data_IF_854622758152
#
_entry.id   IF_854622758152
#
_cell.length_a   1.000
_cell.length_b   1.000
_cell.length_c   1.000
_cell.angle_alpha   90.00
_cell.angle_beta   90.00
_cell.angle_gamma   90.00
#
_symmetry.space_group_name_H-M   'P 1'
#
loop_
_entity.id
_entity.type
_entity.pdbx_description
1 polymer ?
#
# COMPACT_ATOMS: atom_id res chain seq x y z
N UNK A 1 4.12 -28.65 -21.06
CA UNK A 1 3.98 -27.46 -21.90
C UNK A 1 4.54 -27.11 -23.28
N UNK A 2 4.59 -26.85 -24.47
CA UNK A 2 5.48 -26.40 -25.21
C UNK A 2 4.38 -25.55 -25.46
N UNK A 3 5.06 -24.00 -25.36
CA UNK A 3 4.77 -22.77 -26.21
C UNK A 3 4.71 -23.00 -27.51
N UNK A 4 4.15 -22.93 -28.21
CA UNK A 4 3.83 -23.03 -29.72
C UNK A 4 3.79 -21.17 -29.70
N UNK A 5 4.32 -21.07 -30.63
CA UNK A 5 4.67 -19.27 -30.77
C UNK A 5 2.94 -18.89 -31.57
N UNK A 6 1.81 -19.78 -31.35
CA UNK A 6 0.81 -19.31 -31.97
C UNK A 6 -0.20 -19.25 -31.06
N UNK A 7 0.02 -19.72 -30.05
CA UNK A 7 -1.11 -19.07 -28.96
C UNK A 7 -0.23 -18.69 -27.61
N UNK A 8 -0.84 -17.26 -28.05
CA UNK A 8 0.00 -16.03 -26.98
C UNK A 8 -1.30 -16.12 -25.74
N UNK A 9 -1.32 -17.41 -24.84
CA UNK A 9 -1.86 -17.25 -24.13
C UNK A 9 -1.04 -16.80 -23.02
N UNK A 10 -1.36 -15.82 -22.07
CA UNK A 10 -1.10 -14.72 -20.84
C UNK A 10 -2.01 -13.79 -20.41
N UNK A 11 -1.83 -12.81 -19.44
CA UNK A 11 -1.98 -11.77 -18.96
C UNK A 11 -1.22 -10.61 -19.28
N UNK A 12 -1.66 -9.20 -19.88
CA UNK A 12 -0.94 -8.25 -20.56
C UNK A 12 -1.27 -7.20 -19.56
N UNK A 13 -1.06 -6.50 -18.84
CA UNK A 13 -1.08 -5.21 -18.05
C UNK A 13 -0.50 -3.70 -19.00
N UNK A 14 -1.47 -2.76 -19.22
CA UNK A 14 -0.89 -1.65 -19.45
C UNK A 14 -1.00 -0.61 -18.91
N UNK A 15 -0.01 0.08 -17.74
CA UNK A 15 -0.54 1.33 -17.38
C UNK A 15 -0.21 2.72 -17.75
N UNK A 16 -0.91 3.98 -17.59
CA UNK A 16 -0.63 5.07 -18.06
C UNK A 16 -1.25 5.97 -17.31
N UNK A 17 -0.41 6.52 -16.32
CA UNK A 17 -0.55 7.54 -15.58
C UNK A 17 0.21 9.05 -16.17
N UNK A 18 -0.96 10.22 -16.00
CA UNK A 18 -0.29 11.51 -16.40
C UNK A 18 -1.25 11.99 -16.09
N UNK A 19 0.03 13.40 -15.09
CA UNK A 19 -0.07 14.27 -14.37
C UNK A 19 -0.47 15.64 -15.50
N UNK A 20 -2.05 16.12 -15.10
CA UNK A 20 -2.41 17.13 -15.70
C UNK A 20 -2.64 18.61 -15.34
N UNK A 21 -2.01 18.56 -13.47
CA UNK A 21 -1.70 19.76 -13.35
C UNK A 21 -0.71 19.25 -12.16
N UNK A 22 -0.14 20.33 -11.44
CA UNK A 22 1.00 19.86 -10.31
C UNK A 22 0.15 19.47 -9.38
N UNK A 23 -0.96 19.18 -9.16
CA UNK A 23 -1.88 18.33 -8.08
C UNK A 23 -2.75 17.28 -8.27
N UNK A 24 -3.31 17.65 -9.70
CA UNK A 24 -4.01 16.46 -10.51
C UNK A 24 -3.48 15.71 -11.28
N UNK A 25 -3.62 14.09 -10.97
CA UNK A 25 -3.01 12.71 -11.95
C UNK A 25 -4.28 12.35 -12.30
N UNK A 26 -4.78 11.97 -13.66
CA UNK A 26 -5.16 10.94 -14.34
C UNK A 26 -4.39 9.46 -14.57
N UNK A 27 -4.88 8.59 -14.66
CA UNK A 27 -4.39 7.10 -15.14
C UNK A 27 -5.64 6.78 -15.43
N UNK A 28 -5.29 5.35 -16.43
CA UNK A 28 -5.75 4.51 -17.33
C UNK A 28 -4.79 3.00 -16.80
N UNK A 29 -5.47 1.64 -16.33
CA UNK A 29 -5.49 0.59 -16.46
C UNK A 29 -5.69 -0.27 -17.30
N UNK A 30 -4.90 -0.91 -18.28
CA UNK A 30 -5.50 -2.03 -19.00
C UNK A 30 -5.28 -3.30 -18.45
N UNK A 31 -5.89 -4.33 -18.86
CA UNK A 31 -5.72 -5.70 -18.13
C UNK A 31 -6.66 -6.48 -19.52
N UNK A 32 -5.99 -6.94 -19.85
CA UNK A 32 -6.25 -8.11 -21.01
C UNK A 32 -5.29 -9.30 -20.80
N UNK A 33 -5.98 -10.57 -20.51
CA UNK A 33 -6.24 -11.62 -20.40
C UNK A 33 -7.00 -12.60 -21.45
N UNK A 34 -6.18 -13.74 -21.54
CA UNK A 34 -6.02 -14.57 -22.43
C UNK A 34 -6.09 -15.94 -22.07
N UNK A 35 -6.76 -16.42 -21.21
CA UNK A 35 -6.41 -17.70 -20.62
C UNK A 35 -6.38 -18.95 -21.95
N UNK A 36 -7.40 -18.71 -22.49
CA UNK A 36 -7.44 -19.93 -23.63
C UNK A 36 -7.87 -19.16 -24.82
N UNK A 37 -7.57 -20.20 -26.30
CA UNK A 37 -7.72 -19.52 -27.33
C UNK A 37 -9.03 -19.08 -27.63
N UNK A 38 -10.63 -19.53 -26.68
CA UNK A 38 -11.99 -18.98 -26.76
C UNK A 38 -12.18 -18.00 -25.76
N UNK A 39 -11.23 -18.00 -24.91
CA UNK A 39 -11.71 -16.56 -23.68
C UNK A 39 -10.79 -15.74 -23.55
N UNK A 40 -11.22 -14.05 -24.17
CA UNK A 40 -10.77 -13.44 -24.52
C UNK A 40 -11.67 -12.07 -23.47
N UNK A 41 -10.87 -11.48 -22.43
CA UNK A 41 -11.23 -10.19 -21.52
C UNK A 41 -10.51 -9.37 -21.37
N UNK A 42 -11.11 -8.04 -21.81
CA UNK A 42 -10.26 -7.06 -21.47
C UNK A 42 -10.89 -5.95 -20.53
N UNK A 43 -10.34 -5.83 -19.77
CA UNK A 43 -11.18 -4.40 -18.37
C UNK A 43 -10.11 -3.29 -18.61
N UNK A 44 -10.40 -2.17 -18.67
CA UNK A 44 -10.07 -0.48 -18.46
C UNK A 44 -10.63 -0.07 -17.46
N UNK A 45 -9.37 -0.06 -16.05
CA UNK A 45 -10.14 1.01 -14.86
C UNK A 45 -9.42 2.22 -15.20
N UNK A 46 -9.89 3.26 -14.81
CA UNK A 46 -9.73 4.49 -14.34
C UNK A 46 -9.38 5.28 -12.95
N UNK A 47 -8.40 5.93 -12.97
CA UNK A 47 -7.57 6.23 -11.69
C UNK A 47 -7.34 8.02 -11.47
N UNK A 48 -7.77 8.46 -10.15
CA UNK A 48 -7.58 9.75 -10.40
C UNK A 48 -6.90 9.66 -9.02
N UNK A 49 -5.65 11.14 -8.62
CA UNK A 49 -5.16 11.18 -7.92
C UNK A 49 -4.98 12.76 -7.61
N UNK A 50 -5.42 12.97 -6.63
CA UNK A 50 -5.81 14.87 -5.87
C UNK A 50 -4.54 14.89 -4.56
N UNK A 51 -3.83 15.64 -5.05
CA UNK A 51 -2.78 16.03 -4.21
C UNK A 51 -2.82 17.73 -3.37
N UNK A 52 -2.97 17.92 -1.82
CA UNK A 52 -3.19 19.20 -1.02
C UNK A 52 -2.22 20.04 -1.96
N UNK A 53 -2.44 21.20 -1.59
CA UNK A 53 -1.34 22.55 -2.03
C UNK A 53 -0.05 21.99 -1.37
N UNK A 54 0.10 21.94 -0.16
CA UNK A 54 1.33 22.05 1.18
C UNK A 54 1.41 20.03 1.09
N UNK A 55 0.89 19.53 0.09
CA UNK A 55 1.35 18.09 -0.03
C UNK A 55 0.81 17.27 1.62
N UNK A 56 -0.31 17.64 2.14
CA UNK A 56 -0.55 17.72 3.73
C UNK A 56 -1.66 16.51 3.48
N UNK A 57 -2.39 16.28 2.55
CA UNK A 57 -3.41 15.74 2.27
C UNK A 57 -3.45 14.85 0.23
N UNK A 58 -3.80 13.81 0.06
CA UNK A 58 -4.23 12.68 -1.14
C UNK A 58 -5.10 11.89 -0.49
N UNK A 59 -6.11 12.06 -2.14
CA UNK A 59 -7.41 11.43 -2.72
C UNK A 59 -6.72 11.04 -3.62
N UNK A 60 -7.74 9.54 -3.25
CA UNK A 60 -7.37 8.81 -4.89
C UNK A 60 -8.54 8.32 -5.08
N UNK A 61 -9.00 8.00 -6.42
CA UNK A 61 -9.88 7.61 -6.66
C UNK A 61 -9.82 6.38 -7.88
N UNK A 62 -10.22 5.25 -7.68
CA UNK A 62 -9.97 4.15 -9.02
C UNK A 62 -11.59 3.17 -8.99
N UNK A 63 -12.01 3.49 -10.22
CA UNK A 63 -13.30 2.93 -10.95
C UNK A 63 -12.80 1.81 -11.65
N UNK A 64 -13.62 0.83 -11.52
CA UNK A 64 -13.49 -0.47 -12.77
C UNK A 64 -14.89 -0.94 -13.21
N UNK A 65 -15.21 -0.21 -14.59
CA UNK A 65 -16.09 -1.33 -15.61
C UNK A 65 -16.75 -2.05 -15.07
N UNK A 66 -16.20 -3.28 -14.61
CA UNK A 66 -16.98 -4.67 -13.62
C UNK A 66 -17.95 -3.87 -12.29
N UNK A 67 -17.91 -2.43 -12.03
CA UNK A 67 -18.63 -2.12 -10.69
C UNK A 67 -17.39 -2.21 -9.90
N UNK A 68 -16.13 -2.17 -9.73
CA UNK A 68 -15.74 -1.80 -8.53
C UNK A 68 -14.63 -0.57 -8.26
N UNK A 69 -14.88 0.29 -7.07
CA UNK A 69 -14.61 1.31 -6.86
C UNK A 69 -14.03 1.32 -5.68
N UNK A 70 -12.69 2.32 -5.90
CA UNK A 70 -12.21 2.20 -4.29
C UNK A 70 -12.07 3.87 -4.32
N UNK A 71 -11.96 4.28 -3.08
CA UNK A 71 -11.86 5.45 -2.61
C UNK A 71 -10.49 5.46 -1.28
N UNK A 72 -9.58 6.43 -1.41
CA UNK A 72 -8.61 6.28 -0.80
C UNK A 72 -8.54 7.87 -0.56
N UNK A 73 -8.61 8.07 0.85
CA UNK A 73 -8.34 9.07 1.38
C UNK A 73 -6.80 9.66 2.23
N UNK A 74 -5.40 10.21 2.60
CA UNK A 74 -5.13 10.06 3.40
C UNK A 74 -4.97 11.60 3.42
N UNK A 75 -4.29 12.05 5.16
CA UNK A 75 -4.57 13.15 6.04
C UNK A 75 -2.95 13.71 6.69
N UNK A 76 -1.91 14.30 6.56
CA UNK A 76 -1.25 14.60 7.46
C UNK A 76 -1.28 15.89 8.57
N UNK A 77 -1.95 15.29 9.52
CA UNK A 77 -2.47 16.37 10.38
C UNK A 77 -1.59 16.88 11.49
N UNK A 78 -0.32 16.17 11.73
CA UNK A 78 0.60 17.02 12.06
C UNK A 78 1.94 15.92 11.98
N UNK A 79 3.42 16.81 11.96
CA UNK A 79 4.32 15.89 12.10
C UNK A 79 4.53 14.18 12.46
N UNK A 80 3.18 14.00 13.63
CA UNK A 80 3.33 12.74 14.53
C UNK A 80 1.79 12.17 14.32
N UNK A 81 1.21 12.59 13.39
CA UNK A 81 -0.01 12.03 13.67
C UNK A 81 -0.54 11.83 12.04
N UNK A 82 -0.85 10.87 11.73
CA UNK A 82 -1.51 10.68 10.20
C UNK A 82 -2.45 9.85 10.31
N UNK A 83 -3.83 10.00 9.20
CA UNK A 83 -5.22 9.33 9.21
C UNK A 83 -5.14 9.44 7.67
N UNK A 84 -6.08 7.94 7.50
CA UNK A 84 -6.19 7.70 6.17
C UNK A 84 -7.48 6.86 6.25
N UNK A 85 -8.66 7.31 5.09
CA UNK A 85 -10.11 6.41 5.36
C UNK A 85 -9.78 5.86 3.66
N UNK A 86 -10.44 4.48 3.58
CA UNK A 86 -10.55 3.52 2.59
C UNK A 86 -11.92 3.09 2.82
N UNK A 87 -12.38 3.58 1.21
CA UNK A 87 -13.54 2.71 0.70
C UNK A 87 -14.08 2.51 -0.17
N UNK A 88 -14.23 0.99 -0.18
CA UNK A 88 -14.49 -0.11 -0.97
C UNK A 88 -15.70 -0.51 -1.54
N UNK A 89 -16.24 -0.42 -2.82
CA UNK A 89 -17.06 -0.59 -3.01
C UNK A 89 -17.38 -1.94 -3.76
N UNK A 90 -18.30 -2.84 -3.98
CA UNK A 90 -18.33 -3.87 -5.22
C UNK A 90 -19.88 -3.82 -5.62
N UNK A 91 -20.25 -3.15 -7.01
CA UNK A 91 -21.58 -3.20 -7.51
C UNK A 91 -21.80 -4.46 -8.67
N UNK A 92 -21.46 -5.51 -8.11
CA UNK A 92 -22.00 -6.35 -8.94
C UNK A 92 -23.62 -6.68 -9.39
N UNK A 93 -23.80 -7.07 -10.88
CA UNK A 93 -25.23 -7.33 -10.69
C UNK A 93 -26.03 -8.63 -9.27
N UNK A 94 -24.63 -9.26 -9.18
CA UNK A 94 -25.39 -10.44 -8.06
C UNK A 94 -24.77 -9.99 -7.04
N UNK A 95 -24.30 -9.35 -6.53
CA UNK A 95 -23.30 -9.15 -5.37
C UNK A 95 -23.31 -7.28 -5.08
N UNK A 96 -23.57 -6.90 -4.25
CA UNK A 96 -23.49 -5.25 -3.41
C UNK A 96 -22.98 -5.12 -2.31
N UNK A 97 -21.72 -4.80 -2.39
CA UNK A 97 -20.74 -4.59 -0.96
C UNK A 97 -19.87 -3.27 -0.92
N UNK A 98 -20.79 -3.05 0.33
CA UNK A 98 -19.30 -1.63 0.76
C UNK A 98 -18.60 -1.89 1.82
N UNK A 99 -17.33 -1.55 1.87
CA UNK A 99 -16.31 -1.86 2.96
C UNK A 99 -15.92 -0.69 3.48
N UNK A 100 -15.76 0.05 4.12
CA UNK A 100 -14.90 1.20 4.81
C UNK A 100 -14.08 1.02 6.04
N UNK A 101 -12.79 1.52 5.64
CA UNK A 101 -11.73 1.60 6.92
C UNK A 101 -10.78 2.41 7.00
N UNK A 102 -11.12 3.22 8.41
CA UNK A 102 -10.25 4.07 9.14
C UNK A 102 -9.37 3.61 9.36
N UNK A 103 -8.04 4.10 9.26
CA UNK A 103 -6.30 4.32 10.08
C UNK A 103 -6.14 5.24 10.78
N UNK A 104 -5.44 5.16 11.75
CA UNK A 104 -4.39 6.79 12.45
C UNK A 104 -2.91 5.77 12.62
N UNK A 105 -2.34 6.87 12.39
CA UNK A 105 -0.93 6.28 12.97
C UNK A 105 -0.35 7.54 13.35
N UNK A 106 -0.03 6.94 14.73
CA UNK A 106 0.76 8.14 15.52
C UNK A 106 2.06 7.39 16.05
N UNK A 107 3.10 8.40 15.09
CA UNK A 107 4.66 8.37 15.52
C UNK A 107 5.31 8.97 16.44
N UNK A 108 5.49 8.32 17.80
CA UNK A 108 6.60 8.99 18.79
C UNK A 108 8.25 9.42 18.39
N UNK A 109 8.98 9.77 18.85
CA UNK A 109 10.01 9.45 18.92
C UNK A 109 11.24 7.98 18.36
N UNK A 110 10.11 7.13 19.79
CA UNK A 110 11.25 5.50 19.35
C UNK A 110 10.14 4.45 19.10
N UNK A 111 9.03 5.34 19.04
CA UNK A 111 7.92 4.12 18.82
C UNK A 111 6.63 4.82 17.71
N UNK A 112 6.07 3.69 17.28
CA UNK A 112 5.06 4.12 16.33
C UNK A 112 3.74 3.34 17.04
N UNK A 113 2.40 3.77 17.41
CA UNK A 113 1.18 3.27 16.89
C UNK A 113 -0.08 3.52 15.47
N UNK A 114 0.21 2.19 15.35
CA UNK A 114 -1.23 2.48 14.01
C UNK A 114 -2.30 1.71 14.33
N UNK A 115 -3.60 1.91 14.36
CA UNK A 115 -4.75 1.86 14.91
C UNK A 115 -5.60 1.39 13.61
N UNK A 116 -6.37 0.67 13.04
CA UNK A 116 -7.55 0.54 12.43
C UNK A 116 -8.63 0.26 12.64
N UNK A 117 -10.08 0.84 12.06
CA UNK A 117 -11.40 0.02 12.50
C UNK A 117 -12.19 0.16 11.08
N UNK A 118 -12.63 -1.03 10.92
CA UNK A 118 -13.06 -1.12 9.39
C UNK A 118 -14.58 -0.96 9.96
N UNK A 119 -15.67 -1.37 8.85
CA UNK A 119 -17.39 -0.85 8.92
C UNK A 119 -17.79 -2.26 9.26
N UNK A 120 -17.01 -3.01 9.43
CA UNK A 120 -17.61 -4.90 9.93
C UNK A 120 -17.45 -5.03 11.20
N UNK A 121 -17.04 -4.02 12.22
CA UNK A 121 -16.77 -4.24 13.46
C UNK A 121 -15.29 -4.51 13.81
N UNK A 122 -13.99 -4.86 13.14
CA UNK A 122 -13.08 -5.60 13.21
C UNK A 122 -11.70 -4.09 13.81
N UNK A 123 -11.43 -4.38 14.96
CA UNK A 123 -10.16 -3.34 14.92
C UNK A 123 -8.99 -3.89 15.14
N UNK A 124 -8.04 -3.31 14.80
CA UNK A 124 -6.31 -3.75 14.86
C UNK A 124 -6.03 -2.85 15.38
N UNK A 125 -4.93 -3.23 16.07
CA UNK A 125 -4.29 -2.21 16.47
C UNK A 125 -2.56 -2.96 16.28
N UNK A 126 -1.29 -1.87 15.98
CA UNK A 126 -0.03 -2.41 16.02
C UNK A 126 1.11 -1.50 17.00
N UNK A 127 1.62 -1.85 17.77
CA UNK A 127 2.61 -0.40 18.53
C UNK A 127 4.08 -1.13 18.65
N UNK A 128 4.88 -0.59 17.61
CA UNK A 128 6.16 -0.61 17.70
C UNK A 128 6.97 0.22 18.67
N UNK A 129 7.97 -0.03 19.10
CA UNK A 129 8.94 -0.02 19.78
C UNK A 129 9.98 -0.18 19.85
N UNK A 130 10.83 0.56 19.74
CA UNK A 130 13.06 0.45 19.32
C UNK A 130 12.91 0.65 20.63
N UNK A 131 13.66 -0.36 21.47
CA UNK A 131 14.46 -0.31 22.56
C UNK A 131 15.52 0.35 22.24
N UNK A 132 16.29 0.01 21.44
CA UNK A 132 17.91 0.31 20.83
C UNK A 132 17.76 0.09 19.15
N UNK A 133 18.72 0.66 18.70
CA UNK A 133 18.96 0.47 17.22
C UNK A 133 18.82 -0.79 16.80
N UNK A 134 19.46 -1.59 17.75
CA UNK A 134 19.16 -3.31 16.99
C UNK A 134 18.57 -4.13 17.63
N UNK A 135 17.22 -3.37 18.41
CA UNK A 135 16.27 -4.10 19.19
C UNK A 135 14.72 -3.35 19.21
N UNK A 136 13.76 -4.17 18.36
CA UNK A 136 12.51 -3.52 18.05
C UNK A 136 11.28 -4.75 18.96
N UNK A 137 11.08 -4.15 19.57
CA UNK A 137 9.53 -4.89 19.97
C UNK A 137 8.11 -4.60 19.48
N UNK A 138 7.14 -5.36 18.90
CA UNK A 138 5.94 -5.68 17.92
C UNK A 138 5.01 -6.16 18.41
N UNK A 139 4.08 -5.21 19.37
CA UNK A 139 2.57 -5.47 20.10
C UNK A 139 1.80 -5.46 18.83
N UNK A 140 0.83 -6.65 18.71
CA UNK A 140 -0.04 -6.47 17.40
C UNK A 140 -1.27 -7.10 18.64
N UNK A 141 -2.82 -6.50 17.73
CA UNK A 141 -3.95 -7.07 18.53
C UNK A 141 -5.42 -6.82 17.65
N UNK A 142 -6.21 -7.69 17.33
CA UNK A 142 -7.31 -7.82 16.28
C UNK A 142 -8.11 -7.99 17.58
N UNK A 143 -9.56 -7.39 17.46
CA UNK A 143 -10.60 -7.46 17.72
C UNK A 143 -11.66 -7.18 16.99
N UNK A 144 -12.32 -8.77 17.39
CA UNK A 144 -13.80 -8.47 15.74
C UNK A 144 -15.00 -8.35 16.89
N UNK A 145 -15.82 -7.30 16.83
CA UNK A 145 -16.79 -7.06 17.49
C UNK A 145 -18.02 -8.14 18.01
N UNK A 146 -18.15 -8.74 16.32
CA UNK A 146 -19.08 -9.28 15.33
C UNK A 146 -19.39 -10.90 15.68
N UNK A 147 -17.70 -11.30 15.68
CA UNK A 147 -17.42 -13.13 16.06
C UNK A 147 -16.96 -13.03 17.35
N UNK A 148 -17.08 -11.69 18.14
CA UNK A 148 -16.47 -11.98 19.59
C UNK A 148 -14.74 -12.39 19.60
N UNK A 149 -13.99 -12.33 18.73
CA UNK A 149 -13.00 -12.87 18.91
C UNK A 149 -11.58 -11.93 18.63
N UNK A 150 -11.05 -12.16 19.23
CA UNK A 150 -9.87 -11.40 20.28
C UNK A 150 -8.29 -12.32 19.36
N UNK A 151 -7.47 -11.73 18.71
CA UNK A 151 -6.45 -12.53 18.46
C UNK A 151 -4.82 -11.16 18.87
N UNK A 152 -3.71 -11.45 20.09
CA UNK A 152 -2.78 -10.79 19.96
C UNK A 152 -1.77 -11.58 19.58
N UNK A 153 -0.60 -10.69 19.26
CA UNK A 153 0.45 -10.64 18.77
C UNK A 153 2.26 -10.15 19.40
N UNK A 154 3.22 -11.20 19.74
CA UNK A 154 4.13 -10.49 20.21
C UNK A 154 4.85 -10.60 18.98
N UNK A 155 6.12 -9.89 18.73
CA UNK A 155 6.92 -9.67 17.52
C UNK A 155 7.81 -9.08 18.09
N UNK A 156 9.31 -9.48 18.26
CA UNK A 156 10.91 -9.18 18.56
C UNK A 156 12.03 -8.95 17.12
N UNK A 157 11.99 -7.91 16.50
CA UNK A 157 13.47 -7.60 15.66
C UNK A 157 14.42 -7.57 16.41
N UNK A 158 15.34 -8.43 15.96
CA UNK A 158 16.86 -7.99 15.99
C UNK A 158 17.58 -7.67 14.99
N UNK A 159 18.43 -6.35 14.55
CA UNK A 159 19.13 -6.11 13.75
C UNK A 159 20.19 -6.75 14.43
N UNK A 160 21.00 -6.93 13.80
CA UNK A 160 22.78 -7.15 14.10
C UNK A 160 23.46 -6.50 12.30
N UNK A 161 23.73 -4.80 13.14
CA UNK A 161 24.38 -3.60 12.79
C UNK A 161 24.89 -3.97 10.87
N UNK A 162 24.20 -3.22 10.91
CA UNK A 162 24.90 -2.33 9.48
C UNK A 162 25.33 -0.96 10.50
N UNK A 163 27.43 -1.29 10.36
CA UNK A 163 28.06 -0.60 11.06
C UNK A 163 27.57 0.70 9.73
N UNK A 164 27.44 2.05 10.78
CA UNK A 164 27.08 3.31 10.27
C UNK A 164 28.40 3.49 9.60
N UNK A 165 27.97 3.78 7.83
CA UNK A 165 28.61 3.85 6.93
C UNK A 165 29.40 5.30 7.30
N UNK A 166 30.51 5.44 7.86
CA UNK A 166 31.06 7.30 8.20
C UNK A 166 31.12 7.99 6.98
N UNK A 167 30.05 8.74 6.87
CA UNK A 167 29.58 9.27 5.85
C UNK A 167 31.30 10.70 5.43
N UNK A 168 32.19 10.26 6.45
CA UNK A 168 33.72 10.98 6.09
C UNK A 168 34.64 10.08 5.44
N UNK A 169 34.48 8.67 5.36
CA UNK A 169 35.27 7.55 5.17
C UNK A 169 35.34 7.98 3.23
N UNK A 170 36.58 8.45 2.98
CA UNK A 170 37.10 8.84 1.53
C UNK A 170 36.77 6.83 0.98
N UNK A 171 36.70 6.99 -0.39
CA UNK A 171 36.58 5.64 -1.36
C UNK A 171 38.14 5.26 -1.42
N UNK A 172 38.39 4.09 -1.32
CA UNK A 172 39.52 3.25 -1.05
C UNK A 172 40.03 3.92 -2.70
N UNK A 173 41.64 4.34 -2.40
CA UNK A 173 42.39 4.93 -3.58
C UNK A 173 42.46 3.19 -4.38
N UNK A 174 42.35 3.69 -5.76
CA UNK A 174 42.34 2.63 -6.27
C UNK A 174 44.08 1.96 -6.13
N UNK A 175 44.55 1.18 -6.57
CA UNK A 175 46.14 0.25 -6.52
C UNK A 175 46.45 1.30 -7.48
N UNK A 176 47.78 2.31 -7.06
CA UNK A 176 48.73 2.48 -8.10
C UNK A 176 49.18 1.34 -8.85
N UNK A 177 49.62 0.65 -10.30
CA UNK A 177 49.70 -0.08 -10.60
C UNK A 177 51.46 0.44 -11.13
N UNK A 178 52.14 0.08 -10.50
CA UNK A 178 53.52 0.86 -10.67
C UNK A 178 54.17 0.30 -12.59
N UNK A 179 54.62 1.20 -13.23
CA UNK A 179 55.36 1.36 -14.57
C UNK A 179 56.50 0.29 -14.42
#
# INVERSE_FOLDING_TARGET
>A
LNPSPTNLTGIYVANYLQTLTPRFALGAEAVYQHPSPEIEEATVGYMAKWVGPAKEWIATAQWQPQGIAQLTYWHQLSEQVDVAGDLQMITLPQRRDAQASLAARYSFRMASLRAQIDSLGKLTSVYEARISPAFALTFSGELDHLSGGAKFGLGVSIESGVEPVDPMALPPTPPTVPM
#
